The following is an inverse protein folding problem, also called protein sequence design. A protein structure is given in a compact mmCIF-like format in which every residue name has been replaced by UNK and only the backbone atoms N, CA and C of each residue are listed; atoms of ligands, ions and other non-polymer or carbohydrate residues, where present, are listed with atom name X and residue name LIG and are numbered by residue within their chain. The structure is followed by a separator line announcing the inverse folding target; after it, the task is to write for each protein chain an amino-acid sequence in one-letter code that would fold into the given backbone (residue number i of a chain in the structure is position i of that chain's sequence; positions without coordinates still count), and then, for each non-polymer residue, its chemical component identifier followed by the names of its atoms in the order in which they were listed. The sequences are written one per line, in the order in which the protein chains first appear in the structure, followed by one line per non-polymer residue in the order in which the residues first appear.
data_IF_803571230362
#
_entry.id   IF_803571230362
#
_cell.length_a   1.000
_cell.length_b   1.000
_cell.length_c   1.000
_cell.angle_alpha   90.00
_cell.angle_beta   90.00
_cell.angle_gamma   90.00
#
_symmetry.space_group_name_H-M   'P 1'
#
loop_
_entity.id
_entity.type
_entity.pdbx_description
1 polymer ?
#
# COMPACT_ATOMS: atom_id res chain seq x y z
N UNK A 1 -9.31 -69.15 0.12
CA UNK A 1 -8.30 -69.37 1.23
C UNK A 1 -8.17 -67.72 0.89
N UNK A 2 -8.57 -67.11 2.27
CA UNK A 2 -8.51 -65.64 2.50
C UNK A 2 -7.53 -65.11 3.66
N UNK A 3 -6.53 -65.38 3.72
CA UNK A 3 -5.88 -64.20 4.89
C UNK A 3 -6.57 -63.34 5.47
N UNK A 4 -6.93 -63.32 6.61
CA UNK A 4 -6.85 -62.21 7.43
C UNK A 4 -6.03 -62.14 8.37
N UNK A 5 -4.99 -60.46 7.97
CA UNK A 5 -4.18 -60.24 9.01
C UNK A 5 -5.05 -59.20 10.06
N UNK A 6 -4.75 -59.75 11.39
CA UNK A 6 -5.21 -59.17 12.42
C UNK A 6 -4.14 -57.92 12.54
N UNK A 7 -4.93 -57.09 12.82
CA UNK A 7 -3.96 -55.68 13.04
C UNK A 7 -3.89 -56.13 14.64
N UNK A 8 -2.92 -55.46 15.27
CA UNK A 8 -2.71 -55.39 16.39
C UNK A 8 -2.60 -54.20 17.10
N UNK A 9 -3.74 -54.02 17.70
CA UNK A 9 -3.80 -52.58 18.27
C UNK A 9 -2.75 -52.63 19.39
N UNK A 10 -2.41 -51.34 19.18
CA UNK A 10 -1.13 -50.84 20.03
C UNK A 10 -1.29 -50.18 21.58
N UNK A 11 -1.32 -50.65 22.33
CA UNK A 11 -2.15 -49.84 23.81
C UNK A 11 -1.05 -48.92 24.34
N UNK A 12 -1.69 -47.54 24.17
CA UNK A 12 -0.88 -46.20 24.19
C UNK A 12 -0.51 -46.22 25.81
N UNK A 13 -1.49 -47.01 26.83
CA UNK A 13 -1.52 -46.80 28.13
C UNK A 13 -0.52 -47.56 28.44
N UNK A 14 0.36 -48.87 28.21
CA UNK A 14 0.95 -49.62 28.68
C UNK A 14 2.62 -48.80 28.48
N UNK A 15 2.38 -48.32 27.47
CA UNK A 15 3.85 -47.86 27.12
C UNK A 15 4.43 -46.67 28.26
N UNK A 16 3.83 -46.11 28.46
CA UNK A 16 3.99 -44.77 29.50
C UNK A 16 4.45 -45.03 31.08
N UNK A 17 4.17 -46.29 31.32
CA UNK A 17 4.59 -46.67 32.76
C UNK A 17 6.03 -46.83 32.62
N UNK A 18 6.63 -47.13 31.83
CA UNK A 18 8.00 -47.59 32.05
C UNK A 18 8.90 -46.28 32.30
N UNK A 19 9.45 -46.28 33.40
CA UNK A 19 10.71 -45.14 34.14
C UNK A 19 11.57 -44.84 33.19
N UNK A 20 12.41 -45.26 31.84
CA UNK A 20 13.32 -45.42 31.38
C UNK A 20 12.40 -44.28 29.93
N UNK A 21 10.92 -44.74 29.75
CA UNK A 21 10.55 -43.61 28.72
C UNK A 21 10.09 -42.51 29.44
N UNK A 22 10.10 -42.42 30.47
CA UNK A 22 9.57 -40.95 31.15
C UNK A 22 10.88 -39.96 31.05
N UNK A 23 12.25 -41.06 31.81
CA UNK A 23 13.39 -40.49 31.66
C UNK A 23 13.64 -39.52 30.28
N UNK A 24 13.55 -40.30 29.08
CA UNK A 24 13.92 -40.15 27.79
C UNK A 24 12.63 -38.78 27.44
N UNK A 25 11.86 -38.76 27.43
CA UNK A 25 10.81 -37.49 27.58
C UNK A 25 11.38 -36.31 28.39
N UNK A 26 11.37 -36.79 29.25
CA UNK A 26 12.24 -35.88 30.14
C UNK A 26 13.41 -35.03 30.05
N UNK A 27 14.59 -35.35 29.35
CA UNK A 27 15.88 -35.87 28.59
C UNK A 27 15.37 -34.07 27.34
N UNK A 28 14.84 -35.14 26.45
CA UNK A 28 14.15 -34.54 25.26
C UNK A 28 13.32 -32.79 25.52
N UNK A 29 12.80 -33.12 26.54
CA UNK A 29 11.75 -31.84 26.90
C UNK A 29 13.04 -30.51 27.69
N UNK A 30 13.90 -31.47 28.09
CA UNK A 30 15.20 -30.56 28.69
C UNK A 30 15.94 -29.63 27.10
N UNK A 31 16.07 -30.80 26.22
CA UNK A 31 16.93 -30.71 25.11
C UNK A 31 16.02 -29.30 24.43
N UNK A 32 15.11 -29.71 24.17
CA UNK A 32 14.25 -28.33 23.61
C UNK A 32 13.89 -27.25 24.25
N UNK A 33 14.00 -27.22 25.73
CA UNK A 33 14.12 -26.31 26.07
C UNK A 33 15.24 -25.39 26.24
N UNK A 34 16.02 -25.51 25.92
CA UNK A 34 17.59 -24.72 26.16
C UNK A 34 17.65 -24.70 24.68
N UNK A 35 17.17 -25.22 23.49
CA UNK A 35 17.41 -24.73 22.16
C UNK A 35 16.06 -23.49 22.47
N UNK A 36 15.01 -23.68 22.44
CA UNK A 36 14.62 -22.27 22.43
C UNK A 36 14.74 -20.88 23.22
N UNK A 37 15.26 -21.05 24.39
CA UNK A 37 15.55 -20.13 24.68
C UNK A 37 17.17 -20.07 24.15
N UNK A 38 18.04 -20.97 23.50
CA UNK A 38 19.08 -20.01 22.49
C UNK A 38 19.15 -19.43 21.32
N UNK A 39 17.37 -20.18 21.18
CA UNK A 39 16.75 -19.10 19.99
C UNK A 39 16.39 -17.86 20.06
N UNK A 40 15.40 -17.89 21.43
CA UNK A 40 15.61 -16.53 21.86
C UNK A 40 16.92 -15.81 22.09
N UNK A 41 17.80 -16.25 22.83
CA UNK A 41 18.58 -15.45 23.01
C UNK A 41 20.01 -14.89 22.14
N UNK A 42 19.33 -15.43 20.57
CA UNK A 42 20.21 -15.40 19.21
C UNK A 42 19.56 -14.60 18.54
N UNK A 43 18.34 -13.98 19.12
CA UNK A 43 17.16 -13.07 17.94
C UNK A 43 17.99 -11.98 18.03
N UNK A 44 18.34 -11.30 17.03
CA UNK A 44 19.09 -10.40 16.83
C UNK A 44 17.88 -8.82 17.19
N UNK A 45 18.94 -8.44 18.44
CA UNK A 45 18.17 -7.20 18.89
C UNK A 45 17.88 -6.26 17.61
N UNK A 46 16.85 -5.93 16.91
CA UNK A 46 16.58 -5.09 15.83
C UNK A 46 17.09 -4.05 17.14
N UNK A 47 17.79 -3.52 16.80
CA UNK A 47 18.18 -2.30 16.88
C UNK A 47 17.88 -1.21 15.86
N UNK A 48 16.47 -0.57 15.83
CA UNK A 48 16.38 0.54 15.02
C UNK A 48 17.29 1.64 14.45
N UNK A 49 18.31 1.51 13.74
CA UNK A 49 19.20 2.41 13.18
C UNK A 49 17.89 3.74 12.71
N UNK A 50 18.00 4.61 13.36
CA UNK A 50 17.89 5.73 13.30
C UNK A 50 18.25 5.86 11.51
N UNK A 51 18.13 5.98 10.40
CA UNK A 51 18.75 5.97 9.33
C UNK A 51 18.47 7.46 9.61
N UNK A 52 19.44 8.35 9.74
CA UNK A 52 18.85 9.79 9.11
C UNK A 52 18.67 10.09 8.25
N UNK A 53 17.26 10.27 7.84
CA UNK A 53 16.67 10.54 6.43
C UNK A 53 17.51 12.43 6.41
N UNK A 54 18.18 12.49 5.15
CA UNK A 54 18.19 14.02 4.80
C UNK A 54 17.18 14.66 4.66
N UNK A 55 17.11 16.09 4.69
CA UNK A 55 15.70 16.74 5.44
C UNK A 55 14.88 16.88 3.98
N UNK A 56 14.29 15.60 3.77
CA UNK A 56 12.67 15.60 3.34
C UNK A 56 12.06 17.19 4.56
N UNK A 57 11.79 17.69 3.52
CA UNK A 57 11.35 18.61 4.41
C UNK A 57 9.64 18.19 4.42
N UNK A 58 9.35 17.72 5.74
CA UNK A 58 7.92 17.43 6.41
C UNK A 58 7.29 18.76 6.85
N UNK A 59 6.75 19.04 5.83
CA UNK A 59 5.77 20.41 6.54
C UNK A 59 5.28 20.04 7.09
N UNK A 60 4.58 19.95 8.43
CA UNK A 60 3.66 19.97 9.49
C UNK A 60 2.86 21.23 9.36
N UNK A 61 2.09 21.23 9.30
CA UNK A 61 1.02 21.65 9.02
C UNK A 61 0.98 22.87 10.66
N UNK A 62 1.67 22.42 11.42
CA UNK A 62 1.88 22.76 12.72
C UNK A 62 2.84 23.26 12.95
N UNK A 63 4.13 23.91 11.91
CA UNK A 63 4.74 25.07 12.71
C UNK A 63 4.42 26.18 11.61
N UNK A 64 3.55 25.54 10.56
CA UNK A 64 2.98 27.49 9.59
C UNK A 64 1.96 28.25 11.12
N UNK A 65 1.10 27.54 11.67
CA UNK A 65 -0.17 28.17 12.28
C UNK A 65 1.07 28.51 13.65
N UNK A 66 1.91 27.87 14.47
CA UNK A 66 2.38 28.56 15.39
C UNK A 66 3.09 29.92 15.11
N UNK A 67 3.58 29.96 13.78
CA UNK A 67 4.82 31.31 13.39
C UNK A 67 3.66 32.67 13.47
N UNK A 68 2.27 32.23 13.18
CA UNK A 68 1.65 33.41 12.55
C UNK A 68 0.67 34.11 14.03
N UNK A 69 0.83 33.50 15.11
CA UNK A 69 -0.34 33.80 17.01
C UNK A 69 0.31 35.29 17.61
N UNK A 70 1.95 35.50 16.81
CA UNK A 70 3.00 36.36 17.55
C UNK A 70 2.32 37.88 17.21
N UNK A 71 2.07 38.37 16.24
CA UNK A 71 1.76 39.55 16.32
C UNK A 71 0.13 39.96 15.86
N UNK A 72 -0.41 40.87 16.61
CA UNK A 72 -1.89 41.37 16.52
C UNK A 72 -3.01 40.94 17.16
N UNK A 73 -3.29 41.88 17.84
CA UNK A 73 -4.97 41.33 18.72
C UNK A 73 -5.82 41.87 17.63
N UNK A 74 -6.96 40.90 17.81
CA UNK A 74 -8.39 41.19 17.42
C UNK A 74 -8.32 41.53 16.37
N UNK A 75 -8.91 40.52 15.29
CA UNK A 75 -9.85 40.54 14.05
C UNK A 75 -10.22 39.27 14.12
N UNK A 76 -11.65 39.13 13.55
CA UNK A 76 -12.22 37.24 13.21
C UNK A 76 -12.21 37.24 11.60
N UNK A 77 -10.79 37.16 10.91
CA UNK A 77 -11.03 36.65 9.32
C UNK A 77 -11.14 35.87 9.29
N UNK A 78 -12.20 35.21 8.62
CA UNK A 78 -12.50 33.83 8.24
C UNK A 78 -11.44 33.68 7.34
N UNK A 79 -10.45 33.60 7.34
CA UNK A 79 -9.16 33.12 6.75
C UNK A 79 -9.89 31.30 5.56
N UNK A 80 -10.42 32.16 4.76
CA UNK A 80 -11.03 31.53 3.63
C UNK A 80 -9.19 30.82 2.76
N UNK A 81 -8.92 29.20 3.81
CA UNK A 81 -7.86 29.21 3.01
C UNK A 81 -7.66 28.36 1.65
N UNK A 82 -7.37 29.15 0.58
CA UNK A 82 -7.06 29.24 -0.61
C UNK A 82 -6.74 27.58 -0.68
N UNK A 83 -7.11 26.04 -1.63
CA UNK A 83 -6.86 25.28 -1.98
C UNK A 83 -5.48 25.10 -2.53
N UNK A 84 -4.95 25.82 -2.78
CA UNK A 84 -3.58 25.85 -3.08
C UNK A 84 -2.06 26.11 -2.34
N UNK A 85 -2.28 25.57 -0.90
CA UNK A 85 -1.26 25.84 0.21
C UNK A 85 -0.77 24.38 0.15
N UNK A 86 -0.83 23.19 -0.38
CA UNK A 86 -0.04 22.34 -0.67
C UNK A 86 0.85 22.37 -1.63
N UNK A 87 1.78 21.92 -1.64
CA UNK A 87 2.72 22.11 -2.31
C UNK A 87 2.95 21.08 -3.04
N UNK A 88 2.28 19.87 -2.87
CA UNK A 88 2.04 18.53 -3.62
C UNK A 88 1.45 17.37 -2.83
N UNK A 89 1.41 16.65 -3.21
CA UNK A 89 0.38 15.04 -2.97
C UNK A 89 1.04 14.48 -1.41
N UNK A 90 0.48 14.36 -0.45
CA UNK A 90 1.16 13.61 0.71
C UNK A 90 1.69 12.28 0.80
N UNK A 91 2.81 11.90 0.90
CA UNK A 91 2.93 10.70 0.49
C UNK A 91 2.95 9.68 2.10
N UNK A 92 1.68 8.43 1.80
CA UNK A 92 1.94 7.99 3.05
C UNK A 92 2.03 6.66 3.34
N UNK A 93 2.12 6.06 4.51
CA UNK A 93 1.95 4.54 4.02
C UNK A 93 0.74 3.52 4.08
N UNK A 94 -0.27 4.57 4.12
CA UNK A 94 -1.70 4.27 3.99
C UNK A 94 -2.29 3.83 2.38
N UNK A 95 -1.02 4.55 1.72
CA UNK A 95 -1.25 4.48 0.19
C UNK A 95 -0.60 3.46 -0.20
N UNK A 96 -1.38 2.65 -1.15
CA UNK A 96 -0.74 1.57 -1.92
C UNK A 96 0.86 1.70 -2.80
N UNK A 97 1.38 1.38 -2.54
CA UNK A 97 3.07 1.72 -3.30
C UNK A 97 4.01 0.60 -4.17
N UNK A 98 4.72 0.65 -4.88
CA UNK A 98 5.07 -0.24 -5.70
C UNK A 98 6.56 0.69 -6.23
N UNK A 99 7.99 -0.35 -6.40
CA UNK A 99 8.81 0.34 -7.22
C UNK A 99 10.20 0.27 -6.10
N UNK A 100 11.00 0.85 -6.31
CA UNK A 100 12.14 1.66 -5.68
C UNK A 100 12.09 1.68 -3.91
N UNK A 101 12.86 1.11 -3.18
CA UNK A 101 12.75 0.82 -1.86
C UNK A 101 13.75 2.52 -1.56
N UNK A 102 13.97 3.36 -2.02
CA UNK A 102 15.09 4.57 -2.04
C UNK A 102 15.06 5.18 -3.54
N UNK A 103 13.94 5.16 -3.78
CA UNK A 103 13.40 6.37 -4.92
C UNK A 103 14.13 7.50 -5.13
N UNK A 104 14.55 8.25 -5.97
CA UNK A 104 14.71 9.15 -6.96
C UNK A 104 13.59 10.03 -7.60
N UNK A 105 12.64 9.37 -7.95
CA UNK A 105 11.32 10.18 -8.53
C UNK A 105 10.21 8.96 -7.79
N UNK A 106 9.15 9.85 -7.41
CA UNK A 106 8.01 9.56 -7.10
C UNK A 106 6.82 9.69 -8.23
N UNK A 107 6.37 9.08 -8.03
CA UNK A 107 4.92 9.25 -9.37
C UNK A 107 3.82 8.87 -8.40
N UNK A 108 2.97 10.34 -7.94
CA UNK A 108 1.83 10.11 -7.39
C UNK A 108 0.49 9.96 -7.93
N UNK A 109 -0.53 8.67 -7.92
CA UNK A 109 -0.71 8.83 -9.22
C UNK A 109 -2.55 8.64 -8.52
N UNK A 110 -3.18 9.65 -9.11
CA UNK A 110 -4.58 10.03 -8.81
C UNK A 110 -5.32 9.61 -9.79
N UNK A 111 -6.11 8.37 -9.54
CA UNK A 111 -6.62 7.21 -10.51
C UNK A 111 -7.91 6.50 -9.83
N UNK A 112 -8.90 6.46 -10.60
CA UNK A 112 -9.99 5.63 -10.84
C UNK A 112 -10.07 4.19 -11.38
N UNK A 113 -10.44 3.28 -11.16
CA UNK A 113 -10.58 1.69 -11.93
C UNK A 113 -11.57 1.81 -13.21
N UNK A 114 -12.71 2.95 -12.96
CA UNK A 114 -13.51 3.03 -14.02
C UNK A 114 -13.25 3.79 -15.11
N UNK A 115 -12.02 4.74 -15.07
CA UNK A 115 -11.62 5.68 -15.95
C UNK A 115 -10.61 4.93 -17.08
N UNK A 116 -11.37 5.11 -18.38
CA UNK A 116 -10.44 4.65 -19.75
C UNK A 116 -9.21 4.58 -19.28
N UNK A 117 -9.01 6.46 -19.47
CA UNK A 117 -7.33 7.10 -19.76
C UNK A 117 -6.95 6.17 -18.60
N UNK A 118 -7.45 5.93 -17.20
CA UNK A 118 -6.45 5.12 -16.20
C UNK A 118 -6.01 3.71 -16.52
N UNK A 119 -6.78 3.18 -17.09
CA UNK A 119 -6.53 1.98 -17.60
C UNK A 119 -5.45 1.62 -18.93
N UNK A 120 -5.67 2.62 -19.79
CA UNK A 120 -4.53 2.75 -20.71
C UNK A 120 -3.17 3.58 -20.01
N UNK A 121 -3.41 4.46 -19.05
CA UNK A 121 -1.87 4.72 -18.29
C UNK A 121 -1.10 3.63 -17.79
N UNK A 122 -1.78 2.41 -17.27
CA UNK A 122 -1.37 1.41 -16.60
C UNK A 122 -0.16 0.77 -17.44
N UNK A 123 -0.23 0.37 -18.79
CA UNK A 123 0.84 0.40 -19.67
C UNK A 123 2.04 0.90 -19.43
N UNK A 124 1.83 2.36 -19.59
CA UNK A 124 3.32 3.45 -19.09
C UNK A 124 3.69 3.07 -18.45
N UNK A 125 3.08 3.04 -17.24
CA UNK A 125 3.83 2.95 -15.63
C UNK A 125 4.39 1.65 -15.72
N UNK A 126 3.95 0.35 -16.22
CA UNK A 126 4.80 -0.83 -16.09
C UNK A 126 5.96 -0.45 -16.87
N UNK A 127 5.54 0.18 -17.82
CA UNK A 127 7.03 0.79 -18.57
C UNK A 127 7.68 1.04 -18.00
N UNK A 128 7.49 2.41 -17.53
CA UNK A 128 8.88 3.25 -16.33
C UNK A 128 9.19 2.12 -15.54
N UNK A 129 8.40 1.57 -14.66
CA UNK A 129 9.21 0.73 -13.43
C UNK A 129 9.95 -0.32 -13.89
N UNK A 130 10.01 -0.53 -15.24
CA UNK A 130 10.63 -1.46 -15.97
C UNK A 130 11.65 -1.03 -16.14
N UNK A 131 11.98 0.10 -16.54
CA UNK A 131 12.97 1.31 -17.20
C UNK A 131 14.14 2.06 -16.17
N UNK A 132 13.38 2.27 -15.15
CA UNK A 132 13.86 2.95 -14.54
C UNK A 132 13.62 1.72 -12.82
N UNK A 133 13.80 0.60 -12.64
CA UNK A 133 13.40 -0.40 -11.84
C UNK A 133 14.28 0.49 -9.94
N UNK A 134 15.07 0.65 -9.50
CA UNK A 134 15.76 1.08 -8.60
C UNK A 134 15.44 2.79 -8.48
N UNK A 135 14.82 3.61 -9.00
CA UNK A 135 14.91 4.80 -9.38
C UNK A 135 13.15 5.18 -9.13
N UNK A 136 12.55 4.83 -9.49
CA UNK A 136 10.71 5.06 -9.30
C UNK A 136 10.59 4.36 -8.43
N UNK A 137 9.60 5.23 -7.44
CA UNK A 137 8.64 4.68 -6.74
C UNK A 137 6.55 5.16 -7.50
N UNK A 138 6.09 4.16 -7.78
CA UNK A 138 4.91 4.84 -7.79
C UNK A 138 3.77 4.45 -6.63
N UNK A 139 2.97 5.65 -6.60
CA UNK A 139 1.68 5.57 -5.50
C UNK A 139 0.63 5.99 -5.97
N UNK A 140 -0.29 5.05 -5.39
CA UNK A 140 -1.51 4.90 -6.21
C UNK A 140 -2.43 6.26 -5.00
N UNK A 141 -3.97 6.70 -5.21
CA UNK A 141 -4.44 7.65 -4.72
C UNK A 141 -5.64 7.38 -5.58
N UNK A 142 -6.88 7.05 -4.73
CA UNK A 142 -7.92 6.58 -5.16
C UNK A 142 -8.70 8.35 -5.33
N UNK A 143 -9.26 8.42 -6.70
CA UNK A 143 -10.49 9.61 -7.08
C UNK A 143 -11.50 8.71 -7.72
N UNK A 144 -12.32 8.09 -7.15
CA UNK A 144 -13.68 7.38 -7.74
C UNK A 144 -14.48 8.27 -7.76
N UNK A 145 -15.52 8.43 -8.11
CA UNK A 145 -16.97 9.47 -8.38
C UNK A 145 -17.30 9.36 -6.54
N UNK A 146 -17.87 10.67 -6.05
CA UNK A 146 -18.08 10.47 -5.02
C UNK A 146 -19.64 10.04 -4.62
N UNK A 147 -20.31 9.55 -5.90
CA UNK A 147 -21.30 8.63 -4.94
C UNK A 147 -20.95 7.11 -4.62
N UNK A 148 -21.02 6.78 -3.78
CA UNK A 148 -20.86 5.46 -2.86
C UNK A 148 -21.47 3.76 -3.62
N UNK A 149 -22.74 4.48 -4.28
CA UNK A 149 -22.85 3.71 -4.78
C UNK A 149 -22.79 3.41 -6.27
N UNK A 150 -21.65 4.34 -7.23
CA UNK A 150 -21.45 3.99 -8.19
C UNK A 150 -20.54 2.88 -8.53
N UNK A 151 -20.28 2.22 -9.73
CA UNK A 151 -18.89 0.83 -9.95
C UNK A 151 -17.76 1.66 -9.46
N UNK A 152 -17.34 2.41 -10.01
CA UNK A 152 -16.44 3.57 -9.74
C UNK A 152 -15.69 3.56 -8.33
N UNK A 153 -16.96 3.89 -6.63
CA UNK A 153 -16.47 3.69 -6.22
C UNK A 153 -16.19 2.56 -5.63
N UNK A 154 -17.37 1.62 -5.74
CA UNK A 154 -17.52 -0.04 -5.22
C UNK A 154 -16.22 -0.38 -5.89
N UNK A 155 -15.37 -0.29 -6.93
CA UNK A 155 -14.03 -0.94 -7.72
C UNK A 155 -13.11 -0.36 -6.67
N UNK A 156 -12.90 1.20 -6.05
CA UNK A 156 -12.17 1.82 -5.41
C UNK A 156 -12.01 0.63 -4.07
N UNK A 157 -13.34 0.76 -3.34
CA UNK A 157 -13.43 0.19 -2.02
C UNK A 157 -12.69 -1.20 -1.99
N UNK A 158 -13.19 -2.06 -2.96
CA UNK A 158 -12.70 -3.40 -3.08
C UNK A 158 -11.13 -3.44 -3.83
N UNK A 159 -10.28 -2.37 -4.27
CA UNK A 159 -8.69 -2.34 -4.15
C UNK A 159 -8.08 -2.48 -2.66
N UNK A 160 -9.33 -1.02 -2.22
CA UNK A 160 -8.61 -0.77 -0.76
C UNK A 160 -8.88 -1.95 0.35
N UNK A 161 -10.01 -3.07 0.01
CA UNK A 161 -9.92 -4.48 0.74
C UNK A 161 -8.78 -4.81 0.23
N UNK A 162 -8.60 -5.11 -0.97
CA UNK A 162 -7.23 -5.75 -1.21
C UNK A 162 -5.91 -5.15 -0.70
N UNK A 163 -5.42 -3.97 -0.44
CA UNK A 163 -4.38 -3.35 0.18
C UNK A 163 -4.05 -3.71 1.68
N UNK A 164 -5.65 -4.32 2.56
CA UNK A 164 -5.99 -4.35 3.35
C UNK A 164 -4.67 -5.53 3.48
N UNK A 165 -4.98 -6.67 2.60
CA UNK A 165 -4.83 -7.83 2.29
C UNK A 165 -3.24 -7.85 2.15
N UNK A 166 -2.44 -6.94 1.83
CA UNK A 166 -1.62 -6.80 0.85
C UNK A 166 -0.71 -7.81 -0.12
N UNK A 167 -2.57 -7.28 -0.99
CA UNK A 167 -2.69 -7.40 -2.08
C UNK A 167 -3.16 -6.54 -3.27
N UNK A 168 -3.25 -5.43 -3.24
CA UNK A 168 -3.26 -4.16 -3.80
C UNK A 168 -2.79 -4.23 -5.62
N UNK A 169 -1.79 -4.27 -5.45
CA UNK A 169 -1.53 -4.32 -7.27
C UNK A 169 -1.82 -5.62 -7.93
N UNK A 170 -1.39 -6.75 -7.24
CA UNK A 170 -1.98 -8.41 -8.29
C UNK A 170 -3.42 -7.71 -8.11
N UNK A 171 -4.23 -7.37 -7.45
CA UNK A 171 -5.97 -6.88 -7.56
C UNK A 171 -5.73 -6.20 -8.59
N UNK A 172 -5.16 -4.55 -8.49
CA UNK A 172 -5.23 -3.44 -9.29
C UNK A 172 -4.42 -4.13 -10.70
N UNK A 173 -3.74 -4.95 -10.84
CA UNK A 173 -3.25 -5.67 -12.49
C UNK A 173 -4.55 -6.26 -12.56
N UNK A 174 -5.14 -7.26 -12.11
CA UNK A 174 -6.48 -7.61 -12.68
C UNK A 174 -7.52 -6.95 -12.92
N UNK A 175 -7.81 -6.33 -12.37
CA UNK A 175 -8.97 -5.21 -12.92
C UNK A 175 -8.88 -4.58 -13.61
N UNK A 176 -7.91 -3.39 -13.92
CA UNK A 176 -7.54 -3.20 -15.05
C UNK A 176 -7.32 -3.62 -16.24
N UNK A 177 -7.00 -4.76 -16.17
CA UNK A 177 -7.17 -5.68 -17.34
C UNK A 177 -8.07 -6.51 -17.95
N UNK A 178 -9.58 -6.20 -16.70
CA UNK A 178 -10.97 -6.33 -17.13
C UNK A 178 -11.27 -5.48 -17.79
N UNK A 179 -12.64 -5.12 -18.81
CA UNK A 179 -13.80 -4.92 -18.90
C UNK A 179 -14.91 -4.70 -18.48
N UNK A 180 -15.08 -4.48 -17.15
CA UNK A 180 -16.34 -5.01 -15.83
C UNK A 180 -16.01 -4.62 -14.55
N UNK A 181 -16.57 -3.68 -14.01
CA UNK A 181 -16.36 -3.48 -13.03
C UNK A 181 -17.76 -3.85 -12.09
N UNK A 182 -18.90 -4.48 -12.45
CA UNK A 182 -19.32 -5.64 -11.26
C UNK A 182 -19.44 -6.29 -10.59
N UNK A 183 -19.98 -6.32 -9.76
CA UNK A 183 -19.67 -6.79 -8.32
C UNK A 183 -18.95 -8.48 -8.41
N UNK A 184 -19.58 -8.93 -9.19
CA UNK A 184 -19.04 -10.17 -9.39
C UNK A 184 -17.52 -10.39 -10.04
N UNK A 185 -17.51 -9.42 -10.95
CA UNK A 185 -16.40 -9.37 -11.62
C UNK A 185 -15.42 -8.60 -10.48
N UNK A 186 -15.61 -8.02 -9.37
CA UNK A 186 -14.76 -7.76 -8.51
C UNK A 186 -14.05 -8.75 -7.62
N UNK A 187 -15.39 -9.75 -7.42
CA UNK A 187 -14.78 -10.88 -6.60
C UNK A 187 -14.03 -11.69 -7.50
N UNK A 188 -14.16 -12.09 -8.74
CA UNK A 188 -13.18 -12.86 -9.81
C UNK A 188 -12.24 -12.42 -10.03
N UNK A 189 -11.51 -11.08 -9.70
CA UNK A 189 -10.75 -10.32 -9.45
C UNK A 189 -9.83 -10.41 -8.21
N UNK A 190 -10.54 -10.57 -7.22
CA UNK A 190 -9.87 -11.08 -5.66
C UNK A 190 -9.55 -12.30 -5.59
N UNK A 191 -10.22 -13.38 -6.33
CA UNK A 191 -9.66 -14.97 -6.19
C UNK A 191 -8.63 -14.84 -7.33
N UNK A 192 -8.63 -14.32 -8.26
CA UNK A 192 -7.32 -14.50 -9.53
C UNK A 192 -6.22 -13.52 -9.08
N UNK A 193 -6.39 -12.54 -8.13
CA UNK A 193 -5.37 -11.86 -7.25
C UNK A 193 -4.84 -12.72 -5.72
N UNK A 194 -5.30 -13.80 -5.19
CA UNK A 194 -4.91 -14.22 -4.40
C UNK A 194 -5.24 -14.16 -2.74
N UNK A 195 -6.83 -13.08 -2.64
CA UNK A 195 -7.17 -12.64 -1.61
C UNK A 195 -8.15 -13.86 -1.22
N UNK A 196 -7.91 -13.61 0.73
CA UNK A 196 -9.05 -14.46 1.21
C UNK A 196 -10.53 -13.36 0.68
N UNK A 197 -11.11 -14.60 -0.12
CA UNK A 197 -12.47 -14.09 -0.17
C UNK A 197 -13.79 -13.77 1.04
N UNK A 198 -13.66 -14.31 2.09
CA UNK A 198 -14.44 -14.33 3.65
C UNK A 198 -14.06 -12.61 3.59
N UNK A 199 -12.43 -12.61 3.94
CA UNK A 199 -11.97 -11.08 4.47
C UNK A 199 -12.24 -10.26 3.55
N UNK A 200 -12.01 -10.26 2.15
CA UNK A 200 -12.46 -9.36 1.23
C UNK A 200 -14.06 -8.82 1.36
N UNK A 201 -14.77 -9.84 1.58
CA UNK A 201 -16.10 -9.68 1.44
C UNK A 201 -16.70 -8.75 2.42
N UNK A 202 -16.31 -9.30 3.77
CA UNK A 202 -16.27 -8.43 5.09
C UNK A 202 -16.00 -7.45 4.92
N UNK A 203 -14.61 -6.70 4.22
CA UNK A 203 -14.47 -5.53 4.03
C UNK A 203 -15.80 -4.86 3.22
N UNK A 204 -16.27 -5.36 2.24
CA UNK A 204 -16.66 -4.64 1.18
C UNK A 204 -18.42 -4.31 1.81
N UNK A 205 -18.76 -5.27 2.97
CA UNK A 205 -19.69 -4.94 3.37
C UNK A 205 -19.84 -3.88 4.57
N UNK A 206 -18.44 -3.71 5.35
CA UNK A 206 -18.40 -2.35 6.57
C UNK A 206 -19.05 -1.22 5.63
N UNK A 207 -19.74 -0.99 6.60
CA UNK A 207 -20.13 0.58 5.87
C UNK A 207 -19.09 1.42 6.79
N UNK A 208 -18.83 2.62 6.59
CA UNK A 208 -17.52 3.43 6.98
C UNK A 208 -16.46 3.10 8.00
N UNK A 209 -15.95 1.38 7.08
CA UNK A 209 -14.86 1.12 7.53
C UNK A 209 -13.55 1.71 6.95
N UNK A 210 -12.74 1.08 7.42
CA UNK A 210 -11.01 1.26 6.94
C UNK A 210 -10.60 1.73 5.83
N UNK A 211 -11.85 0.87 4.38
CA UNK A 211 -11.37 0.80 3.00
C UNK A 211 -12.14 2.42 2.78
N UNK A 212 -13.38 2.41 3.27
CA UNK A 212 -13.98 3.83 3.02
C UNK A 212 -13.27 5.00 3.31
N UNK A 213 -12.59 5.41 4.54
CA UNK A 213 -11.59 6.09 5.50
C UNK A 213 -10.56 6.66 4.75
N UNK A 214 -9.94 5.35 3.98
CA UNK A 214 -8.64 6.04 2.94
C UNK A 214 -8.95 6.47 1.60
N UNK A 215 -10.13 6.08 1.31
CA UNK A 215 -11.11 6.66 -0.11
C UNK A 215 -11.42 8.39 0.54
N UNK A 216 -11.92 7.96 1.46
CA UNK A 216 -12.19 9.85 2.09
C UNK A 216 -11.26 10.98 2.10
N UNK A 217 -9.85 9.99 2.85
CA UNK A 217 -8.68 10.53 2.04
C UNK A 217 -8.03 11.38 1.43
N UNK A 218 -7.98 10.09 0.38
CA UNK A 218 -7.56 10.56 -0.86
C UNK A 218 -8.67 11.69 -1.49
N UNK A 219 -9.77 11.65 -1.47
CA UNK A 219 -10.74 12.47 -1.70
C UNK A 219 -10.02 14.21 -1.48
N UNK A 220 -10.54 13.95 -0.14
CA UNK A 220 -9.88 14.98 1.12
C UNK A 220 -8.76 15.90 0.29
N UNK A 221 -7.43 14.86 0.25
CA UNK A 221 -6.42 15.61 -0.34
C UNK A 221 -6.49 16.13 -1.84
N UNK A 222 -7.53 15.35 -2.49
CA UNK A 222 -7.40 15.55 -4.00
C UNK A 222 -8.06 17.16 -4.05
N UNK A 223 -9.38 17.24 -3.11
CA UNK A 223 -10.15 18.57 -3.20
C UNK A 223 -9.06 19.94 -2.55
N UNK A 224 -8.70 19.30 -1.82
CA UNK A 224 -7.01 20.30 -1.63
C UNK A 224 -5.99 21.04 -2.80
N UNK A 225 -6.11 19.86 -3.63
CA UNK A 225 -5.05 19.95 -4.32
C UNK A 225 -5.36 20.64 -5.25
N UNK A 226 -7.05 20.89 -5.52
CA UNK A 226 -7.96 21.03 -6.65
C UNK A 226 -7.67 20.17 -7.85
N UNK A 227 -7.80 18.73 -7.11
CA UNK A 227 -7.99 17.70 -8.29
C UNK A 227 -9.28 17.55 -8.81
N UNK A 228 -10.00 17.58 -9.95
CA UNK A 228 -10.83 17.41 -10.24
C UNK A 228 -11.33 16.00 -11.26
N UNK A 229 -10.24 15.72 -11.89
CA UNK A 229 -10.56 14.57 -12.41
C UNK A 229 -9.19 13.48 -13.02
N UNK A 230 -9.53 12.73 -13.62
CA UNK A 230 -8.59 10.93 -13.64
C UNK A 230 -8.02 11.17 -14.59
N UNK A 231 -7.07 10.47 -14.94
CA UNK A 231 -5.64 10.64 -14.45
C UNK A 231 -5.33 11.52 -13.96
N UNK A 232 -4.92 11.92 -12.95
CA UNK A 232 -3.90 12.96 -12.55
C UNK A 232 -2.41 12.78 -11.96
N UNK A 233 -1.57 13.40 -12.10
CA UNK A 233 -0.13 12.41 -12.09
C UNK A 233 0.87 13.47 -11.56
N UNK A 234 1.59 13.27 -10.56
CA UNK A 234 2.69 13.79 -9.72
C UNK A 234 3.45 13.54 -10.05
N UNK A 235 4.94 14.00 -10.67
CA UNK A 235 6.67 13.35 -11.11
C UNK A 235 7.33 14.40 -10.42
N UNK A 236 7.28 13.82 -8.57
CA UNK A 236 7.97 14.61 -7.99
C UNK A 236 6.99 15.56 -7.23
N UNK A 237 7.75 17.07 -8.14
CA UNK A 237 6.83 18.35 -7.41
C UNK A 237 6.11 18.87 -8.81
N UNK A 238 6.02 18.17 -10.33
CA UNK A 238 5.32 18.57 -11.90
C UNK A 238 4.32 17.62 -11.59
N UNK A 239 3.44 18.60 -11.68
CA UNK A 239 1.86 18.01 -12.03
C UNK A 239 1.25 18.11 -13.25
N UNK A 240 0.45 16.53 -13.90
CA UNK A 240 -0.18 16.96 -15.38
C UNK A 240 -1.04 15.80 -14.82
N UNK A 241 -2.64 16.99 -15.94
CA UNK A 241 -3.83 16.27 -15.58
C UNK A 241 -3.82 15.67 -17.08
N UNK A 242 -4.56 14.14 -17.26
CA UNK A 242 -5.00 13.15 -18.23
C UNK A 242 -3.65 12.48 -18.60
N UNK A 243 -3.74 11.55 -19.51
CA UNK A 243 -2.45 10.13 -19.68
C UNK A 243 -1.71 10.89 -20.57
N UNK A 244 -0.56 10.33 -20.03
CA UNK A 244 1.02 11.05 -20.67
C UNK A 244 1.32 9.15 -21.32
N UNK A 245 2.11 10.01 -22.43
CA UNK A 245 2.57 8.96 -23.51
C UNK A 245 3.67 8.66 -22.84
N UNK A 246 4.51 7.15 -22.95
CA UNK A 246 6.02 6.84 -22.76
C UNK A 246 7.00 8.04 -22.77
N UNK A 247 6.74 9.14 -24.50
CA UNK A 247 8.01 9.83 -24.21
C UNK A 247 7.50 11.13 -23.43
N UNK A 248 6.41 11.58 -23.66
CA UNK A 248 6.56 12.44 -22.21
C UNK A 248 6.42 11.92 -20.76
N UNK A 249 6.39 10.65 -20.18
CA UNK A 249 6.62 10.39 -18.99
C UNK A 249 8.50 9.95 -18.85
N UNK A 250 9.32 9.62 -19.92
CA UNK A 250 10.72 9.35 -20.13
C UNK A 250 11.68 10.49 -20.14
N UNK A 251 10.61 11.84 -20.90
CA UNK A 251 11.54 13.11 -20.81
C UNK A 251 11.10 13.41 -19.76
N UNK A 252 10.05 13.53 -18.90
CA UNK A 252 10.24 14.21 -17.07
C UNK A 252 10.91 13.56 -16.54
N UNK A 253 10.86 12.34 -16.16
CA UNK A 253 11.77 11.04 -15.82
C UNK A 253 12.98 11.57 -15.83
N UNK A 254 13.70 11.53 -16.97
CA UNK A 254 14.70 12.20 -17.51
C UNK A 254 15.89 13.48 -16.77
N UNK A 255 14.80 14.16 -17.54
CA UNK A 255 15.21 15.73 -16.90
C UNK A 255 14.77 15.68 -15.00
N UNK A 256 14.16 15.02 -14.76
CA UNK A 256 14.13 15.29 -13.05
C UNK A 256 15.98 14.55 -12.63
N UNK A 257 15.69 13.35 -13.06
CA UNK A 257 17.20 12.35 -12.61
C UNK A 257 18.35 13.44 -12.93
N UNK A 258 18.31 14.17 -14.17
CA UNK A 258 19.48 14.91 -14.13
C UNK A 258 19.65 16.25 -13.57
N UNK A 259 18.35 16.78 -13.14
CA UNK A 259 18.52 17.92 -11.85
C UNK A 259 19.17 17.53 -10.80
N UNK A 260 18.93 16.09 -10.22
CA UNK A 260 19.26 15.74 -9.28
C UNK A 260 20.88 14.91 -9.32
N UNK A 261 20.94 14.49 -10.21
CA UNK A 261 22.89 14.96 -10.54
C UNK A 261 23.34 16.26 -10.56
N UNK A 262 23.23 17.14 -11.26
CA UNK A 262 23.30 18.70 -10.63
C UNK A 262 23.71 19.13 -9.85
N UNK A 263 22.78 18.46 -8.77
CA UNK A 263 22.67 19.46 -7.25
C UNK A 263 23.71 18.00 -6.45
N UNK A 264 23.97 17.30 -6.64
CA UNK A 264 25.06 16.79 -5.79
C UNK A 264 26.38 16.76 -6.84
N UNK A 265 26.78 17.81 -7.07
CA UNK A 265 28.25 17.56 -8.28
C UNK A 265 28.09 19.23 -7.69
N UNK A 266 27.91 20.46 -6.95
CA UNK A 266 27.83 21.53 -6.33
C UNK A 266 28.05 21.09 -4.65
#
# INVERSE_FOLDING_TARGET
MTKTTKKKKLNLHQTLDNPWIISILLACAGVCLVLLISVLLSWPKWTSSQSTVGPTTIYTLKDSLEKQIDNEGGLTTKTTISPKVLGGPIISPDDPSRGAEQPLIYIVYFGDFACTFCQEQKQIFEQALNTYPDKIKMIWKDLPEKNTSSLSYQAAKAGRCAFLQDRFWQYYNTLLSGTSLQPTDLEIAAVKAGLDINLFRQCLQEVDGLADKLINKNWQEADALGISATPYIYINSRDFLGKLSWEELKTVIDYELAQLNNDLSE
#
